data_IF_873507570518
#
_entry.id   IF_873507570518
#
_cell.length_a   1.000
_cell.length_b   1.000
_cell.length_c   1.000
_cell.angle_alpha   90.00
_cell.angle_beta   90.00
_cell.angle_gamma   90.00
#
_symmetry.space_group_name_H-M   'P 1'
#
loop_
_entity.id
_entity.type
_entity.pdbx_description
1 polymer ?
#
# COMPACT_ATOMS: atom_id res chain seq x y z
N UNK A 1 -9.30 -5.83 -5.49
CA UNK A 1 -9.00 -6.76 -4.29
C UNK A 1 -8.62 -6.59 -3.19
N UNK A 2 -8.06 -5.41 -3.14
CA UNK A 2 -7.56 -5.01 -1.52
C UNK A 2 -8.75 -4.46 -0.62
N UNK A 3 -9.88 -3.79 -1.17
CA UNK A 3 -10.88 -3.74 -0.59
C UNK A 3 -11.44 -4.82 0.00
N UNK A 4 -11.48 -5.66 -0.55
CA UNK A 4 -12.22 -7.43 -0.72
C UNK A 4 -11.71 -8.17 0.74
N UNK A 5 -10.06 -8.02 0.61
CA UNK A 5 -9.59 -8.80 1.70
C UNK A 5 -9.76 -8.21 2.98
N UNK A 6 -9.69 -6.69 3.07
CA UNK A 6 -10.11 -6.24 4.55
C UNK A 6 -11.67 -6.67 5.10
N UNK A 7 -12.73 -6.01 4.09
CA UNK A 7 -14.06 -6.70 4.47
C UNK A 7 -13.84 -8.12 4.76
N UNK A 8 -13.11 -9.14 4.07
CA UNK A 8 -13.44 -10.28 3.82
C UNK A 8 -13.41 -11.23 5.43
N UNK A 9 -12.00 -10.33 5.59
CA UNK A 9 -11.29 -10.96 7.06
C UNK A 9 -11.56 -9.62 8.30
N UNK A 10 -12.90 -8.78 8.19
CA UNK A 10 -13.51 -8.03 9.19
C UNK A 10 -11.95 -7.34 9.82
N UNK A 11 -11.05 -6.44 8.99
CA UNK A 11 -10.04 -5.57 9.26
C UNK A 11 -10.28 -4.34 9.30
N UNK A 12 -10.81 -3.26 10.35
CA UNK A 12 -10.97 -1.98 10.13
C UNK A 12 -9.71 -1.38 9.33
N UNK A 13 -9.40 -0.64 8.36
CA UNK A 13 -8.66 -0.06 7.83
C UNK A 13 -8.08 1.04 8.35
N UNK A 14 -9.30 2.08 9.43
CA UNK A 14 -8.31 2.63 10.34
C UNK A 14 -7.55 1.85 11.42
N UNK A 15 -7.73 1.24 11.84
CA UNK A 15 -7.17 0.67 13.08
C UNK A 15 -5.83 -0.09 12.27
N UNK A 16 -6.10 -0.41 11.14
CA UNK A 16 -4.88 -1.40 10.48
C UNK A 16 -3.76 -0.11 10.64
N UNK A 17 -4.50 1.27 9.62
CA UNK A 17 -3.55 2.02 9.03
C UNK A 17 -2.80 2.58 10.37
N UNK A 18 -3.56 3.03 11.60
CA UNK A 18 -2.77 3.14 13.07
C UNK A 18 -1.80 2.11 13.31
N UNK A 19 -1.89 0.80 13.45
CA UNK A 19 -0.92 0.01 13.72
C UNK A 19 0.17 0.28 13.18
N UNK A 20 0.32 0.34 11.79
CA UNK A 20 1.07 0.95 10.75
C UNK A 20 1.91 1.86 10.89
N UNK A 21 1.64 2.97 11.51
CA UNK A 21 1.94 4.60 11.82
C UNK A 21 1.57 5.07 9.95
N UNK A 22 0.56 4.95 9.31
CA UNK A 22 0.16 5.16 8.25
C UNK A 22 -0.38 6.39 8.12
N UNK A 23 -0.65 7.48 7.35
CA UNK A 23 -2.34 8.56 6.90
C UNK A 23 -3.50 7.47 6.57
N UNK A 24 -4.37 7.96 7.58
CA UNK A 24 -5.88 7.24 7.77
C UNK A 24 -6.17 7.23 5.92
N UNK A 25 -6.24 8.77 5.76
CA UNK A 25 -6.75 9.27 4.55
C UNK A 25 -6.37 8.52 3.23
N UNK A 26 -4.65 8.17 3.20
CA UNK A 26 -3.88 7.84 1.89
C UNK A 26 -4.47 6.59 2.56
N UNK A 27 -3.79 5.25 3.02
CA UNK A 27 -4.85 4.36 3.51
C UNK A 27 -6.46 3.77 2.96
N UNK A 28 -7.21 4.80 3.29
CA UNK A 28 -8.02 4.58 2.70
C UNK A 28 -8.30 4.51 0.87
N UNK A 29 -7.39 5.59 0.16
CA UNK A 29 -7.63 6.02 -0.78
C UNK A 29 -6.73 4.79 -1.65
N UNK A 30 -5.96 3.92 -1.36
CA UNK A 30 -5.23 3.45 -1.56
C UNK A 30 -6.18 2.10 -1.41
N UNK A 31 -6.57 1.69 -0.12
CA UNK A 31 -7.30 0.22 -0.40
C UNK A 31 -8.71 0.42 -0.82
N UNK A 32 -9.16 1.45 -1.31
CA UNK A 32 -10.06 1.58 -2.10
C UNK A 32 -10.44 1.69 -3.48
N UNK A 33 -8.68 1.70 -4.02
CA UNK A 33 -8.28 1.48 -5.28
C UNK A 33 -7.99 3.00 -6.01
N UNK A 34 -8.57 4.31 -5.35
CA UNK A 34 -8.40 5.69 -5.69
C UNK A 34 -7.18 5.92 -6.11
N UNK A 35 -6.15 5.59 -5.47
CA UNK A 35 -5.15 5.66 -5.88
C UNK A 35 -4.18 4.22 -5.77
N UNK A 36 -3.95 3.89 -7.19
CA UNK A 36 -3.19 2.82 -7.98
C UNK A 36 -1.80 2.24 -7.73
N UNK A 37 -0.82 3.47 -7.08
CA UNK A 37 0.34 3.45 -7.33
C UNK A 37 1.03 3.35 -8.72
N UNK A 38 0.16 4.21 -9.38
CA UNK A 38 1.14 4.54 -10.99
C UNK A 38 2.27 5.91 -11.00
N UNK A 39 1.89 6.52 -9.89
CA UNK A 39 2.84 7.88 -9.64
C UNK A 39 3.76 7.17 -7.99
N UNK A 40 4.78 7.61 -8.41
CA UNK A 40 5.70 7.47 -7.10
C UNK A 40 5.24 8.67 -6.00
N UNK A 41 4.53 8.67 -5.14
CA UNK A 41 4.47 9.59 -3.84
C UNK A 41 4.89 8.58 -2.56
N UNK A 42 5.41 9.02 -1.92
CA UNK A 42 6.20 8.45 -0.80
C UNK A 42 4.93 7.94 0.39
N UNK A 43 3.84 8.72 0.50
CA UNK A 43 2.98 8.30 1.33
C UNK A 43 1.88 7.40 1.25
N UNK A 44 1.48 7.57 -0.26
CA UNK A 44 1.17 5.87 -0.57
C UNK A 44 1.90 5.00 -0.86
N UNK A 45 3.61 5.06 -1.39
CA UNK A 45 3.88 4.47 -1.32
C UNK A 45 4.59 3.07 -0.28
N UNK A 46 4.60 3.70 0.97
CA UNK A 46 4.90 3.24 2.40
C UNK A 46 3.43 2.09 2.48
N UNK A 47 2.06 2.28 2.23
CA UNK A 47 1.20 1.85 2.27
C UNK A 47 1.02 0.36 1.40
N UNK A 48 1.83 0.56 -0.10
CA UNK A 48 1.70 -0.68 -0.37
C UNK A 48 3.42 -1.15 -0.30
N UNK A 49 3.83 -0.73 0.27
CA UNK A 49 4.96 -1.36 0.86
C UNK A 49 4.30 -2.27 2.15
N UNK A 50 3.62 -1.78 3.00
CA UNK A 50 2.94 -2.70 4.68
C UNK A 50 2.46 -4.26 3.86
N UNK A 51 1.59 -2.90 2.86
CA UNK A 51 0.33 -4.93 2.02
C UNK A 51 1.11 -5.59 1.52
N UNK A 52 2.12 -5.20 0.75
CA UNK A 52 3.46 -6.35 0.43
C UNK A 52 4.10 -7.04 1.42
N UNK A 53 4.44 -6.55 2.79
CA UNK A 53 4.87 -7.44 3.51
C UNK A 53 4.13 -7.72 4.00
N UNK A 54 2.76 -7.93 4.25
CA UNK A 54 1.93 -8.52 5.18
C UNK A 54 1.34 -9.48 4.16
N UNK A 55 1.65 -9.49 2.98
CA UNK A 55 1.67 -10.45 1.34
C UNK A 55 -0.49 -10.19 1.45
N UNK A 56 -1.08 -8.78 1.27
CA UNK A 56 -1.73 -8.57 1.29
C UNK A 56 -1.98 -8.14 -0.55
N UNK A 57 -0.93 -8.04 -0.60
CA UNK A 57 -0.77 -8.17 -2.36
C UNK A 57 0.54 -8.87 -2.74
N UNK A 58 0.74 -9.40 -3.89
CA UNK A 58 2.18 -10.13 -4.27
C UNK A 58 3.03 -9.58 -4.74
N UNK A 59 3.01 -8.16 -5.50
CA UNK A 59 4.08 -7.82 -5.87
C UNK A 59 3.72 -5.76 -5.44
N UNK A 60 4.27 -5.08 -6.23
CA UNK A 60 4.34 -3.72 -5.98
C UNK A 60 3.96 -3.24 -7.23
N UNK A 61 2.69 -2.03 -7.27
CA UNK A 61 2.51 -1.28 -8.78
C UNK A 61 3.68 -0.73 -9.43
N UNK A 62 3.69 -1.09 -10.41
CA UNK A 62 4.85 -0.73 -11.48
C UNK A 62 5.24 0.59 -11.24
N UNK A 63 4.75 1.31 -11.54
CA UNK A 63 5.03 2.96 -10.39
C UNK A 63 5.72 2.91 -9.67
N UNK A 64 5.50 2.08 -8.81
CA UNK A 64 6.40 1.97 -7.59
C UNK A 64 7.76 0.78 -7.50
N UNK A 65 7.78 0.25 -8.39
CA UNK A 65 8.60 -0.40 -8.75
C UNK A 65 9.94 0.05 -9.10
N UNK A 66 10.17 1.06 -10.01
CA UNK A 66 11.31 1.64 -10.59
C UNK A 66 12.93 2.39 -10.23
N UNK A 67 12.20 2.55 -8.58
CA UNK A 67 13.42 2.90 -7.37
C UNK A 67 14.72 2.07 -6.64
N UNK A 68 13.34 0.94 -6.74
CA UNK A 68 14.19 -0.38 -5.98
C UNK A 68 15.29 -0.49 -7.40
N UNK A 69 15.36 -0.62 -8.23
CA UNK A 69 16.97 -0.80 -8.94
C UNK A 69 17.47 0.31 -8.91
N UNK A 70 17.36 1.31 -8.76
CA UNK A 70 18.74 2.75 -9.06
C UNK A 70 18.83 2.47 -7.80
N UNK A 71 18.30 2.04 -6.57
CA UNK A 71 19.08 1.85 -5.12
C UNK A 71 19.60 0.47 -4.91
N UNK A 72 19.50 -0.40 -5.61
CA UNK A 72 20.34 -1.49 -5.63
C UNK A 72 21.52 -1.52 -6.17
N UNK A 73 21.40 -0.33 -7.24
CA UNK A 73 22.95 -0.25 -7.91
C UNK A 73 23.94 1.09 -7.73
N UNK A 74 23.81 1.35 -6.59
CA UNK A 74 25.07 2.32 -5.66
C UNK A 74 25.50 1.80 -4.47
#
# INVERSE_FOLDING_TARGET
MIKKYFTDNCISIRQWAKKHNLSERTTYMVISGQVAGSKNFATSRKVFEVLLSEGIIKELPSGLKKEQEESKAS
#
